data_IF_831358130705
#
_entry.id   IF_831358130705
#
_cell.length_a   1.000
_cell.length_b   1.000
_cell.length_c   1.000
_cell.angle_alpha   90.00
_cell.angle_beta   90.00
_cell.angle_gamma   90.00
#
_symmetry.space_group_name_H-M   'P 1'
#
loop_
_entity.id
_entity.type
_entity.pdbx_description
1 polymer ?
#
# COMPACT_ATOMS: atom_id res chain seq x y z
N UNK A 1 -77.41 37.54 8.81
CA UNK A 1 -77.25 37.13 7.79
C UNK A 1 -75.77 36.68 8.52
N UNK A 2 -75.66 35.24 7.92
CA UNK A 2 -74.59 34.04 7.90
C UNK A 2 -73.78 33.76 9.35
N UNK A 3 -73.64 31.99 8.71
CA UNK A 3 -73.83 30.54 10.07
C UNK A 3 -72.61 30.10 9.96
N UNK A 4 -72.74 28.88 10.66
CA UNK A 4 -71.87 27.87 10.55
C UNK A 4 -70.77 27.76 11.38
N UNK A 5 -70.39 26.78 12.27
CA UNK A 5 -69.22 26.01 12.45
C UNK A 5 -68.62 25.28 11.65
N UNK A 6 -67.40 25.12 11.76
CA UNK A 6 -66.59 23.45 11.84
C UNK A 6 -65.91 23.93 12.45
N UNK A 7 -65.44 22.42 13.00
CA UNK A 7 -64.70 21.80 13.85
C UNK A 7 -63.20 21.69 12.59
N UNK A 8 -62.02 21.77 13.29
CA UNK A 8 -60.42 20.86 13.31
C UNK A 8 -60.05 20.22 13.87
N UNK A 9 -60.09 18.80 12.64
CA UNK A 9 -59.17 17.77 13.51
C UNK A 9 -58.12 17.68 13.52
N UNK A 10 -57.57 17.08 14.34
CA UNK A 10 -55.83 16.79 14.93
C UNK A 10 -55.81 15.66 14.07
N UNK A 11 -55.38 15.09 13.24
CA UNK A 11 -54.61 14.39 12.19
C UNK A 11 -53.09 13.95 13.06
N UNK A 12 -53.33 12.50 13.81
CA UNK A 12 -52.37 12.10 14.05
C UNK A 12 -51.20 11.21 12.92
N UNK A 13 -49.77 11.94 13.06
CA UNK A 13 -48.97 11.92 12.01
C UNK A 13 -48.63 10.76 12.73
N UNK A 14 -48.59 9.28 12.10
CA UNK A 14 -47.81 8.39 12.72
C UNK A 14 -46.22 8.35 11.65
N UNK A 15 -45.56 8.76 12.10
CA UNK A 15 -44.00 8.50 11.62
C UNK A 15 -43.60 6.79 11.53
N UNK A 16 -43.56 6.80 10.59
CA UNK A 16 -42.74 5.64 10.17
C UNK A 16 -41.48 5.51 9.75
N UNK A 17 -40.90 4.80 11.03
CA UNK A 17 -39.39 4.79 10.79
C UNK A 17 -38.68 4.24 9.95
N UNK A 18 -38.02 4.86 9.16
CA UNK A 18 -37.05 4.01 7.95
C UNK A 18 -35.91 3.45 9.02
N UNK A 19 -36.13 2.10 9.67
CA UNK A 19 -34.97 1.52 9.55
C UNK A 19 -33.97 1.64 8.49
N UNK A 20 -32.67 2.58 8.62
CA UNK A 20 -31.23 2.70 7.82
C UNK A 20 -30.73 0.77 7.93
N UNK A 21 -30.93 0.60 6.96
CA UNK A 21 -30.26 -0.86 6.42
C UNK A 21 -28.82 -0.30 6.00
N UNK A 22 -27.71 -0.59 6.93
CA UNK A 22 -26.43 -0.28 6.91
C UNK A 22 -25.93 -1.62 5.67
N UNK A 23 -26.19 -1.71 4.69
CA UNK A 23 -24.86 -2.07 3.30
C UNK A 23 -23.69 -2.22 4.16
N UNK A 24 -23.48 -3.22 4.88
CA UNK A 24 -21.75 -3.85 4.41
C UNK A 24 -21.85 -4.21 3.35
N UNK A 25 -21.09 -3.08 3.02
CA UNK A 25 -20.15 -3.68 1.48
C UNK A 25 -18.92 -4.73 2.24
N UNK A 26 -18.78 -5.98 1.34
CA UNK A 26 -17.82 -6.38 2.18
C UNK A 26 -16.55 -6.10 1.36
N UNK A 27 -15.85 -5.67 2.40
CA UNK A 27 -14.08 -5.67 2.05
C UNK A 27 -13.87 -6.44 0.80
N UNK A 28 -13.75 -5.45 -0.70
CA UNK A 28 -12.79 -5.85 -1.52
C UNK A 28 -11.31 -6.56 -1.43
N UNK A 29 -11.38 -8.11 -0.75
CA UNK A 29 -10.57 -8.84 -0.16
C UNK A 29 -9.69 -9.18 -1.61
N UNK A 30 -8.25 -9.01 -1.73
CA UNK A 30 -7.57 -9.81 -3.45
C UNK A 30 -8.08 -10.78 -3.28
N UNK A 31 -8.96 -11.11 -4.06
CA UNK A 31 -9.77 -12.97 -3.99
C UNK A 31 -8.46 -13.68 -4.13
N UNK A 32 -7.61 -13.43 -4.86
CA UNK A 32 -6.24 -13.83 -5.03
C UNK A 32 -4.96 -13.16 -4.88
N UNK A 33 -4.46 -13.62 -3.46
CA UNK A 33 -3.54 -13.08 -2.92
C UNK A 33 -2.27 -12.99 -4.16
N UNK A 34 -1.80 -11.53 -4.49
CA UNK A 34 -0.36 -12.01 -5.01
C UNK A 34 0.97 -12.11 -3.78
N UNK A 35 1.44 -13.36 -4.58
CA UNK A 35 1.79 -14.40 -3.60
C UNK A 35 3.57 -13.43 -3.21
N UNK A 36 3.91 -13.21 -1.35
CA UNK A 36 5.13 -12.96 -1.36
C UNK A 36 6.49 -13.30 -1.74
N UNK A 37 6.61 -14.88 -2.32
CA UNK A 37 7.70 -14.45 -3.23
C UNK A 37 8.01 -13.72 -3.77
N UNK A 38 9.54 -13.88 -4.14
CA UNK A 38 10.20 -13.31 -5.29
C UNK A 38 9.37 -13.72 -7.07
N UNK A 39 9.17 -12.94 -7.36
CA UNK A 39 8.74 -13.42 -9.30
C UNK A 39 9.43 -12.15 -9.70
N UNK A 40 10.15 -12.84 -10.74
CA UNK A 40 10.76 -12.53 -11.86
C UNK A 40 9.99 -12.08 -12.86
N UNK A 41 9.83 -10.63 -13.65
CA UNK A 41 9.15 -10.97 -14.94
C UNK A 41 9.19 -11.63 -16.19
N UNK A 42 10.49 -12.19 -15.89
CA UNK A 42 11.29 -13.42 -17.12
C UNK A 42 11.17 -14.52 -17.07
N UNK A 43 10.05 -14.83 -16.07
CA UNK A 43 9.82 -16.20 -15.64
C UNK A 43 8.22 -16.30 -16.42
N UNK A 44 7.65 -18.00 -16.37
CA UNK A 44 6.56 -17.83 -17.11
C UNK A 44 5.30 -17.29 -16.72
N UNK A 45 4.50 -16.58 -18.04
CA UNK A 45 3.73 -16.15 -17.34
C UNK A 45 4.18 -14.32 -17.05
N UNK A 46 4.98 -14.02 -17.00
CA UNK A 46 5.34 -12.54 -16.51
C UNK A 46 5.68 -11.47 -18.12
N UNK A 47 5.52 -10.35 -18.32
CA UNK A 47 6.36 -9.87 -19.05
C UNK A 47 7.40 -8.65 -18.21
N UNK A 48 8.49 -8.78 -19.34
CA UNK A 48 9.56 -8.17 -19.00
C UNK A 48 9.21 -6.66 -19.09
N UNK A 49 9.93 -6.19 -17.78
CA UNK A 49 9.63 -4.39 -18.05
C UNK A 49 10.45 -3.84 -18.48
N UNK A 50 11.88 -4.71 -19.22
CA UNK A 50 13.24 -3.48 -19.73
C UNK A 50 13.30 -2.46 -18.75
N UNK A 51 13.79 -2.57 -17.86
CA UNK A 51 14.13 -1.14 -16.54
C UNK A 51 15.57 -1.40 -16.61
N UNK A 52 16.17 -0.24 -16.70
CA UNK A 52 17.13 0.48 -16.46
C UNK A 52 17.43 0.58 -15.10
N UNK A 53 18.60 -0.46 -14.87
CA UNK A 53 19.34 -1.00 -13.56
C UNK A 53 19.89 -0.15 -12.94
N UNK A 54 20.57 1.37 -13.60
CA UNK A 54 20.87 2.62 -12.66
C UNK A 54 19.42 3.09 -12.05
N UNK A 55 18.51 3.42 -12.94
CA UNK A 55 17.36 4.06 -12.33
C UNK A 55 16.88 2.69 -10.89
N UNK A 56 17.01 1.82 -11.28
CA UNK A 56 16.46 0.65 -10.11
C UNK A 56 17.71 1.11 -9.06
N UNK A 57 18.89 0.92 -9.35
CA UNK A 57 19.85 1.61 -7.87
C UNK A 57 19.47 2.57 -7.34
N UNK A 58 19.38 3.64 -8.32
CA UNK A 58 19.11 5.33 -7.73
C UNK A 58 18.10 5.00 -7.05
N UNK A 59 17.11 3.79 -7.40
CA UNK A 59 15.44 4.44 -6.29
C UNK A 59 15.93 3.86 -4.62
N UNK A 60 16.73 2.70 -5.12
CA UNK A 60 16.94 1.97 -3.90
C UNK A 60 18.18 2.97 -2.65
N UNK A 61 18.64 3.57 -3.35
CA UNK A 61 19.59 5.20 -2.87
C UNK A 61 18.71 5.80 -2.34
N UNK A 62 18.16 6.53 -3.15
CA UNK A 62 17.04 7.36 -2.87
C UNK A 62 16.10 6.91 -1.57
N UNK A 63 15.69 6.11 -1.61
CA UNK A 63 14.37 5.57 -0.68
C UNK A 63 15.38 5.78 1.08
N UNK A 64 16.70 4.82 0.97
CA UNK A 64 17.66 5.26 2.14
C UNK A 64 17.84 6.46 2.40
N UNK A 65 18.32 7.52 1.85
CA UNK A 65 18.34 8.93 1.78
C UNK A 65 17.07 9.84 2.20
N UNK A 66 16.08 9.05 1.68
CA UNK A 66 14.81 9.73 2.07
C UNK A 66 13.87 9.26 3.79
N UNK A 67 14.69 8.42 4.03
CA UNK A 67 13.92 7.77 5.43
C UNK A 67 15.13 8.51 6.25
N UNK A 68 16.49 9.07 5.77
CA UNK A 68 17.55 9.60 6.63
C UNK A 68 16.81 11.34 6.96
N UNK A 69 16.44 11.62 5.84
CA UNK A 69 15.62 12.94 6.09
C UNK A 69 14.72 13.03 6.20
N UNK A 70 13.32 11.88 6.55
CA UNK A 70 12.69 12.45 7.32
C UNK A 70 12.55 12.22 8.78
N UNK A 71 13.85 11.78 9.04
CA UNK A 71 13.94 11.34 10.53
C UNK A 71 14.76 12.90 11.09
N UNK A 72 15.11 13.41 10.06
CA UNK A 72 16.26 14.62 10.74
C UNK A 72 15.18 16.22 10.47
N UNK A 73 14.18 15.51 9.87
CA UNK A 73 13.11 16.89 10.15
C UNK A 73 12.03 16.38 10.97
N UNK A 74 11.77 14.92 12.06
CA UNK A 74 10.91 15.10 12.65
C UNK A 74 10.08 14.55 11.68
N UNK A 75 10.16 14.10 10.61
CA UNK A 75 9.08 13.01 9.51
C UNK A 75 8.69 11.67 9.76
N UNK A 76 8.14 11.04 9.41
CA UNK A 76 8.13 9.83 9.50
C UNK A 76 8.79 8.52 8.17
N UNK A 77 9.20 7.63 9.18
CA UNK A 77 10.22 7.06 8.54
C UNK A 77 9.56 6.22 7.63
N UNK A 78 8.34 5.91 7.50
CA UNK A 78 7.34 4.53 7.17
C UNK A 78 6.94 4.87 5.61
N UNK A 79 6.57 4.25 5.06
CA UNK A 79 5.70 4.28 3.74
C UNK A 79 4.61 3.38 4.30
N UNK A 80 3.38 3.97 3.82
CA UNK A 80 2.26 3.33 5.14
C UNK A 80 0.67 3.18 3.93
N UNK A 81 0.06 2.21 3.86
CA UNK A 81 -1.05 1.54 3.28
C UNK A 81 -2.06 1.69 4.44
N UNK A 82 -2.79 3.05 4.65
CA UNK A 82 -3.76 3.05 5.54
C UNK A 82 -5.10 1.97 4.83
N UNK A 83 -6.44 1.71 6.02
CA UNK A 83 -7.51 1.71 5.54
C UNK A 83 -8.49 2.70 5.53
N UNK A 84 -9.53 3.09 5.22
CA UNK A 84 -9.93 1.87 4.21
C UNK A 84 -9.30 2.33 2.90
N UNK A 85 -8.19 3.11 2.39
CA UNK A 85 -8.00 3.48 1.26
C UNK A 85 -7.04 2.37 0.68
N UNK A 86 -6.67 1.89 1.04
CA UNK A 86 -5.79 0.68 0.58
C UNK A 86 -6.83 -0.85 0.31
N UNK A 87 -7.73 -1.17 0.88
CA UNK A 87 -8.43 -1.78 0.96
C UNK A 87 -9.25 -2.17 -0.76
N UNK A 88 -9.08 -1.60 -1.07
CA UNK A 88 -9.45 -2.10 -3.08
C UNK A 88 -8.36 -2.52 -3.54
N UNK A 89 -7.50 -3.68 -3.37
CA UNK A 89 -5.99 -4.05 -3.73
C UNK A 89 -5.14 -2.89 -4.98
N UNK A 90 -5.46 -1.42 -3.98
CA UNK A 90 -4.72 -0.19 -4.49
C UNK A 90 -2.93 -1.01 -4.63
N UNK A 91 -2.23 -0.27 -6.13
CA UNK A 91 -1.25 -0.32 -6.02
C UNK A 91 -1.13 1.05 -6.44
N UNK A 92 -0.09 1.79 -5.10
CA UNK A 92 -0.02 2.94 -4.71
C UNK A 92 1.82 2.89 -5.32
N UNK A 93 2.64 3.95 -6.36
CA UNK A 93 3.34 4.26 -6.72
C UNK A 93 4.33 5.19 -5.29
N UNK A 94 5.35 4.33 -4.71
CA UNK A 94 6.09 4.55 -4.54
C UNK A 94 7.37 5.84 -4.07
N UNK A 95 8.21 5.54 -5.27
CA UNK A 95 8.74 6.74 -6.15
C UNK A 95 8.88 5.70 -7.60
N UNK A 96 9.82 7.02 -8.60
CA UNK A 96 10.50 6.99 -9.78
C UNK A 96 11.42 7.54 -9.89
N UNK A 97 12.15 7.20 -10.83
CA UNK A 97 13.35 7.43 -11.87
C UNK A 97 13.14 7.38 -13.07
N UNK A 98 12.88 8.19 -14.04
CA UNK A 98 13.01 8.07 -15.26
C UNK A 98 11.84 7.06 -15.88
N UNK A 99 12.15 5.84 -16.38
CA UNK A 99 10.92 5.02 -16.66
C UNK A 99 11.11 4.44 -15.67
N UNK A 100 11.74 3.79 -14.55
CA UNK A 100 11.41 2.95 -13.68
C UNK A 100 10.81 3.36 -12.55
N UNK A 101 9.47 2.71 -12.07
CA UNK A 101 8.74 2.83 -11.14
C UNK A 101 8.65 1.92 -10.38
N UNK A 102 8.80 2.01 -8.98
CA UNK A 102 8.41 1.22 -7.65
C UNK A 102 7.20 1.66 -7.29
N UNK A 103 6.20 0.47 -7.19
CA UNK A 103 5.32 0.68 -6.60
C UNK A 103 4.99 -0.82 -5.09
N UNK A 104 3.93 -0.14 -4.46
CA UNK A 104 3.61 -1.02 -3.37
C UNK A 104 2.15 -1.36 -3.81
N UNK A 105 1.94 -2.65 -3.17
CA UNK A 105 0.26 -3.21 -3.25
C UNK A 105 0.32 -3.82 -1.65
N UNK A 106 -1.00 -3.48 -1.27
CA UNK A 106 -1.32 -4.37 0.27
C UNK A 106 -2.42 -5.12 -0.31
N UNK A 107 -1.41 -6.76 0.14
CA UNK A 107 -2.38 -8.02 0.50
C UNK A 107 -2.76 -8.28 1.68
N UNK A 108 -3.97 -8.51 1.95
CA UNK A 108 -4.37 -8.63 3.50
C UNK A 108 -5.34 -7.75 4.05
N UNK A 109 -6.14 -7.51 4.99
CA UNK A 109 -7.20 -7.21 5.53
C UNK A 109 -6.98 -5.72 6.67
N UNK A 110 -5.48 -5.66 6.96
CA UNK A 110 -4.78 -4.80 7.87
C UNK A 110 -4.30 -3.51 7.10
N UNK A 111 -4.50 -2.48 7.97
CA UNK A 111 -3.53 -1.29 7.08
C UNK A 111 -2.33 -1.90 7.36
N UNK A 112 -1.16 -1.18 6.06
CA UNK A 112 0.44 -1.61 6.30
C UNK A 112 1.21 -0.28 6.54
N UNK A 113 2.53 -0.76 6.76
CA UNK A 113 3.69 -0.42 6.72
C UNK A 113 5.18 -0.83 7.15
N UNK A 114 6.18 -0.40 6.02
CA UNK A 114 7.14 -0.67 6.42
C UNK A 114 7.86 0.40 6.17
N UNK A 115 9.24 0.49 6.55
CA UNK A 115 10.25 1.39 6.62
C UNK A 115 10.78 1.76 4.84
N UNK A 116 10.91 2.98 4.75
CA UNK A 116 11.93 3.29 3.19
C UNK A 116 12.84 2.30 2.88
N UNK A 117 13.62 2.23 4.04
CA UNK A 117 15.18 1.14 4.17
C UNK A 117 14.70 -0.41 3.77
N UNK A 118 13.70 -0.48 4.15
CA UNK A 118 12.87 -2.09 4.39
C UNK A 118 12.66 -2.38 2.44
N UNK A 119 12.20 -1.37 2.00
CA UNK A 119 11.83 -1.27 0.37
C UNK A 119 13.22 -1.18 -0.19
N UNK A 120 13.83 -0.52 0.39
CA UNK A 120 15.27 -0.31 -0.64
C UNK A 120 16.10 -1.37 -0.52
N UNK A 121 15.97 -2.04 0.92
CA UNK A 121 16.54 -3.43 0.53
C UNK A 121 16.21 -4.88 0.04
N UNK A 122 14.68 -4.44 -0.08
CA UNK A 122 14.05 -5.18 -0.85
C UNK A 122 14.37 -5.35 -2.49
N UNK A 123 14.63 -3.97 -3.11
CA UNK A 123 14.87 -3.68 -4.41
C UNK A 123 16.55 -4.19 -4.45
N UNK A 124 17.47 -3.86 -3.28
CA UNK A 124 18.92 -3.95 -4.11
C UNK A 124 19.49 -4.94 -3.12
N UNK A 125 18.89 -5.50 -2.24
CA UNK A 125 19.88 -6.52 -1.57
C UNK A 125 20.93 -5.64 -0.38
N UNK A 126 20.67 -4.70 -0.45
CA UNK A 126 22.20 -3.72 0.93
C UNK A 126 21.38 -4.32 2.10
N UNK A 127 22.49 -4.35 2.82
CA UNK A 127 22.46 -5.35 4.35
C UNK A 127 21.75 -6.61 4.44
N UNK A 128 21.41 -7.15 3.22
CA UNK A 128 20.38 -8.07 3.84
C UNK A 128 21.53 -9.93 4.24
N UNK A 129 21.53 -10.45 4.71
CA UNK A 129 22.30 -11.61 4.82
C UNK A 129 22.36 -12.81 3.68
N UNK A 130 21.48 -12.53 2.54
CA UNK A 130 20.98 -12.87 1.69
C UNK A 130 20.72 -11.62 0.40
N UNK A 131 21.61 -11.08 -0.37
CA UNK A 131 21.38 -10.32 -1.09
C UNK A 131 20.95 -10.85 -2.26
N UNK A 132 21.27 -11.97 -2.98
CA UNK A 132 20.05 -13.14 -3.83
C UNK A 132 19.29 -13.05 -3.46
N UNK A 133 18.39 -12.68 -3.21
CA UNK A 133 16.89 -12.30 -2.90
C UNK A 133 16.18 -11.62 -3.22
N UNK A 134 16.95 -9.98 -3.48
CA UNK A 134 16.74 -8.93 -3.80
C UNK A 134 15.97 -8.60 -5.26
N UNK A 135 15.21 -7.54 -5.36
CA UNK A 135 14.52 -7.87 -7.05
C UNK A 135 15.68 -7.22 -7.89
N UNK A 136 16.73 -6.80 -7.34
CA UNK A 136 17.47 -6.52 -8.42
C UNK A 136 18.27 -7.19 -9.20
N UNK A 137 18.18 -8.86 -8.72
CA UNK A 137 18.79 -9.95 -9.24
C UNK A 137 17.78 -10.41 -10.34
N UNK A 138 16.34 -9.75 -10.44
CA UNK A 138 15.52 -10.11 -11.89
C UNK A 138 16.05 -9.03 -12.98
N UNK A 139 17.28 -8.76 -13.02
CA UNK A 139 17.35 -7.89 -13.78
C UNK A 139 16.63 -6.53 -14.16
N UNK A 140 16.70 -6.35 -16.38
CA UNK A 140 15.86 -5.72 -16.42
C UNK A 140 14.39 -5.86 -16.51
N UNK A 141 14.50 -7.24 -16.27
CA UNK A 141 13.11 -7.91 -16.52
C UNK A 141 12.36 -7.26 -15.21
N UNK A 142 12.64 -6.83 -14.33
CA UNK A 142 11.68 -6.50 -13.04
C UNK A 142 10.86 -7.40 -12.29
N UNK A 143 10.23 -7.24 -11.28
CA UNK A 143 9.62 -8.31 -10.71
C UNK A 143 9.00 -7.89 -9.57
N UNK A 144 8.24 -8.80 -8.73
CA UNK A 144 7.95 -8.71 -7.32
C UNK A 144 8.18 -9.50 -6.17
N UNK A 145 7.62 -8.95 -5.22
CA UNK A 145 8.07 -9.87 -4.05
C UNK A 145 7.13 -8.42 -2.59
N UNK A 146 7.37 -9.91 -1.72
CA UNK A 146 6.83 -9.33 -0.10
C UNK A 146 8.10 -8.40 0.02
N UNK A 147 8.08 -7.21 0.85
CA UNK A 147 8.91 -6.43 1.14
C UNK A 147 9.86 -7.52 2.64
N UNK A 148 10.98 -7.49 2.04
CA UNK A 148 11.93 -7.56 3.11
C UNK A 148 12.48 -7.12 4.46
N UNK A 149 11.55 -7.08 5.76
CA UNK A 149 11.81 -6.34 6.94
C UNK A 149 12.54 -6.62 7.70
N UNK A 150 13.23 -5.70 7.97
CA UNK A 150 14.29 -5.35 9.55
C UNK A 150 13.30 -6.07 10.84
N UNK A 151 12.55 -6.85 11.01
CA UNK A 151 12.17 -6.85 12.21
C UNK A 151 12.24 -6.14 13.33
N UNK A 152 14.08 -6.09 13.53
CA UNK A 152 14.40 -5.95 14.86
C UNK A 152 14.79 -4.27 15.04
N UNK A 153 14.63 -3.65 13.65
CA UNK A 153 14.68 -2.34 13.68
C UNK A 153 14.01 -1.59 15.38
N UNK A 154 14.23 -0.67 15.47
CA UNK A 154 13.33 0.07 17.11
C UNK A 154 12.46 0.77 16.85
N UNK A 155 12.52 1.45 15.14
CA UNK A 155 11.55 2.34 14.49
C UNK A 155 10.03 2.00 14.48
N UNK A 156 10.00 0.66 14.48
CA UNK A 156 8.94 -0.59 14.48
C UNK A 156 8.17 -0.22 15.96
N UNK A 157 9.04 -0.03 16.93
CA UNK A 157 8.24 0.51 18.49
C UNK A 157 8.19 1.60 18.62
N UNK A 158 8.13 2.41 17.47
CA UNK A 158 7.45 4.20 17.99
C UNK A 158 6.30 4.25 18.22
N UNK A 159 5.47 5.50 18.40
CA UNK A 159 4.39 5.58 17.84
C UNK A 159 4.09 5.87 17.00
N UNK A 160 5.36 6.06 15.38
CA UNK A 160 4.85 6.77 14.05
C UNK A 160 4.73 5.05 13.59
N UNK A 161 4.46 4.06 14.16
CA UNK A 161 4.25 2.72 14.06
C UNK A 161 2.98 1.89 14.22
N UNK A 162 2.77 2.46 15.39
CA UNK A 162 1.39 2.13 16.01
C UNK A 162 0.09 1.97 14.88
N UNK A 163 -0.50 1.05 15.33
CA UNK A 163 -1.91 0.30 14.55
C UNK A 163 -1.37 -0.35 12.84
N UNK A 164 -0.32 -0.01 12.44
CA UNK A 164 -0.14 -0.27 11.07
C UNK A 164 0.73 -2.16 11.67
N UNK A 165 0.41 -3.13 10.86
CA UNK A 165 1.53 -4.17 10.47
C UNK A 165 2.07 -3.98 10.02
N UNK A 166 3.35 -4.97 9.88
CA UNK A 166 4.51 -4.76 8.81
C UNK A 166 4.54 -5.93 7.61
N UNK A 167 3.56 -6.70 7.44
CA UNK A 167 2.93 -7.78 6.88
C UNK A 167 2.37 -7.27 5.66
N UNK A 168 2.44 -8.02 4.44
CA UNK A 168 1.57 -7.81 3.28
C UNK A 168 1.48 -6.78 2.02
N UNK A 169 2.68 -5.87 2.42
CA UNK A 169 3.40 -4.80 1.36
C UNK A 169 4.02 -5.63 0.41
N UNK A 170 3.85 -5.67 -0.68
CA UNK A 170 4.16 -6.24 -1.91
C UNK A 170 4.72 -5.20 -2.48
N UNK A 171 6.14 -5.23 -2.97
CA UNK A 171 6.74 -4.29 -3.90
C UNK A 171 6.80 -4.91 -5.24
N UNK A 172 6.89 -3.71 -6.27
CA UNK A 172 7.14 -4.25 -7.93
C UNK A 172 7.89 -3.13 -8.33
N UNK A 173 9.20 -3.91 -9.30
CA UNK A 173 9.68 -2.71 -10.22
C UNK A 173 8.82 -2.97 -11.54
N UNK A 174 8.12 -1.84 -11.97
CA UNK A 174 8.04 -1.59 -13.15
C UNK A 174 7.91 -0.76 -14.25
N UNK A 175 8.10 -0.92 -15.38
CA UNK A 175 7.82 0.31 -16.13
C UNK A 175 7.47 1.13 -16.40
N UNK A 176 7.08 2.62 -16.31
CA UNK A 176 6.46 3.59 -16.30
C UNK A 176 5.49 3.51 -17.41
N UNK A 177 4.24 3.52 -17.74
CA UNK A 177 3.47 3.03 -18.82
C UNK A 177 3.71 4.47 -20.39
N UNK A 178 4.11 5.56 -20.03
CA UNK A 178 4.58 6.27 -20.99
C UNK A 178 4.98 6.44 -21.90
#
# INVERSE_FOLDING_TARGET
MRPSQVLSAVLMGGGVSAAAVEVVTPLRTCLIPEPDKRICYSEAGGTPQGLDLKEVQYTADYLRAYQEQQLSIGGSPFWKMPLPEANNCGEWQVTSKGRTWVMAKLVGEQQAGVLFSDIAATIDGFALEDPTRALLNCSNAGGQMGTIVDTENPLYQTQLFEGFTNKGIIIKLVRSPI
#
